data_IF_251436307871
#
_entry.id   IF_251436307871
#
_cell.length_a   1.000
_cell.length_b   1.000
_cell.length_c   1.000
_cell.angle_alpha   90.00
_cell.angle_beta   90.00
_cell.angle_gamma   90.00
#
_symmetry.space_group_name_H-M   'P 1'
#
loop_
_entity.id
_entity.type
_entity.pdbx_description
1 polymer ?
#
# COMPACT_ATOMS: atom_id res chain seq x y z
N UNK A 1 -24.15 -11.40 9.03
CA UNK A 1 -22.75 -12.33 8.87
C UNK A 1 -22.38 -11.74 7.41
N UNK A 2 -20.89 -11.70 7.46
CA UNK A 2 -20.35 -11.43 5.96
C UNK A 2 -19.02 -12.17 6.40
N UNK A 3 -18.51 -12.60 5.23
CA UNK A 3 -17.64 -13.39 4.76
C UNK A 3 -16.67 -12.09 3.43
N UNK A 4 -15.42 -12.11 4.14
CA UNK A 4 -14.01 -11.46 3.59
C UNK A 4 -13.40 -12.02 2.95
N UNK A 5 -12.71 -12.31 1.48
CA UNK A 5 -11.39 -12.71 1.06
C UNK A 5 -10.78 -11.61 0.69
N UNK A 6 -9.49 -11.27 1.52
CA UNK A 6 -8.56 -10.36 1.29
C UNK A 6 -7.67 -11.16 0.35
N UNK A 7 -6.67 -10.06 -0.54
CA UNK A 7 -6.07 -10.90 -1.28
C UNK A 7 -6.13 -12.27 -2.25
N UNK A 8 -7.38 -12.24 -2.96
CA UNK A 8 -8.14 -13.10 -3.49
C UNK A 8 -7.74 -13.67 -4.67
N UNK A 9 -7.06 -12.35 -5.39
CA UNK A 9 -6.25 -12.93 -6.35
C UNK A 9 -5.01 -14.36 -5.97
N UNK A 10 -4.51 -14.23 -5.12
CA UNK A 10 -3.79 -15.05 -5.11
C UNK A 10 -4.16 -16.39 -5.42
N UNK A 11 -5.62 -16.53 -5.27
CA UNK A 11 -6.26 -18.14 -5.40
C UNK A 11 -5.43 -18.12 -7.19
N UNK A 12 -4.90 -17.33 -7.83
CA UNK A 12 -4.43 -17.83 -9.22
C UNK A 12 -2.91 -18.12 -8.95
N UNK A 13 -2.30 -18.01 -8.54
CA UNK A 13 -1.40 -18.57 -7.82
C UNK A 13 -0.70 -20.31 -7.91
N UNK A 14 -2.13 -20.86 -7.66
CA UNK A 14 -2.27 -22.14 -7.32
C UNK A 14 -2.45 -23.07 -8.59
N UNK A 15 -1.71 -24.20 -8.68
CA UNK A 15 -1.45 -24.86 -10.36
C UNK A 15 -3.11 -25.63 -10.59
N UNK A 16 -4.20 -25.49 -9.63
CA UNK A 16 -5.41 -25.84 -9.81
C UNK A 16 -6.27 -24.61 -9.75
N UNK A 17 -6.01 -23.82 -10.05
CA UNK A 17 -6.72 -22.12 -10.01
C UNK A 17 -8.24 -22.66 -10.23
N UNK A 18 -8.21 -22.29 -11.33
CA UNK A 18 -9.72 -22.77 -11.86
C UNK A 18 -10.63 -23.61 -11.56
N UNK A 19 -10.14 -25.01 -11.35
CA UNK A 19 -10.78 -25.90 -10.48
C UNK A 19 -10.97 -25.06 -9.04
N UNK A 20 -9.68 -24.63 -8.49
CA UNK A 20 -10.03 -24.22 -7.08
C UNK A 20 -11.49 -23.11 -7.35
N UNK A 21 -11.51 -22.14 -8.18
CA UNK A 21 -12.52 -21.19 -8.22
C UNK A 21 -13.84 -21.58 -8.56
N UNK A 22 -13.89 -22.67 -9.36
CA UNK A 22 -15.16 -23.41 -9.66
C UNK A 22 -15.80 -24.50 -8.10
N UNK A 23 -15.24 -24.95 -7.81
CA UNK A 23 -15.21 -25.51 -6.25
C UNK A 23 -15.79 -24.14 -5.37
N UNK A 24 -15.04 -23.10 -5.10
CA UNK A 24 -15.61 -22.16 -4.53
C UNK A 24 -16.74 -21.55 -4.91
N UNK A 25 -17.34 -21.55 -5.79
CA UNK A 25 -18.12 -20.38 -6.82
C UNK A 25 -19.59 -21.63 -6.13
N UNK A 26 -19.10 -23.00 -6.62
CA UNK A 26 -20.19 -24.28 -6.09
C UNK A 26 -20.84 -23.72 -4.60
N UNK A 27 -20.25 -23.78 -3.88
CA UNK A 27 -20.47 -23.62 -2.68
C UNK A 27 -21.52 -22.31 -2.10
N UNK A 28 -20.66 -21.23 -2.95
CA UNK A 28 -20.87 -19.73 -2.49
C UNK A 28 -22.26 -19.53 -3.08
N UNK A 29 -22.52 -20.02 -4.23
CA UNK A 29 -24.22 -19.39 -4.86
C UNK A 29 -25.54 -19.93 -4.34
N UNK A 30 -25.16 -21.32 -3.14
CA UNK A 30 -26.29 -21.40 -2.59
C UNK A 30 -26.33 -20.46 -1.28
N UNK A 31 -25.22 -19.55 -0.59
CA UNK A 31 -25.18 -18.97 0.25
C UNK A 31 -26.20 -17.98 0.18
N UNK A 32 -27.46 -17.90 0.44
CA UNK A 32 -28.64 -16.54 -0.45
C UNK A 32 -28.24 -15.78 1.10
N UNK A 33 -28.13 -15.75 2.29
CA UNK A 33 -27.95 -14.98 3.47
C UNK A 33 -26.83 -14.42 3.88
N UNK A 34 -25.73 -14.68 3.14
CA UNK A 34 -24.12 -14.61 3.32
C UNK A 34 -23.64 -13.30 2.45
N UNK A 35 -23.48 -12.61 2.61
CA UNK A 35 -22.68 -11.12 1.69
C UNK A 35 -21.58 -12.13 1.42
N UNK A 36 -20.96 -11.82 0.49
CA UNK A 36 -19.21 -11.59 0.24
C UNK A 36 -18.79 -10.42 -0.40
N UNK A 37 -17.40 -10.31 0.36
CA UNK A 37 -16.51 -9.60 -0.03
C UNK A 37 -15.32 -10.42 -0.69
N UNK A 38 -14.77 -9.72 -2.05
CA UNK A 38 -13.92 -10.00 -2.25
C UNK A 38 -12.40 -8.47 -2.73
N UNK A 39 -11.70 -8.64 -1.79
CA UNK A 39 -10.73 -8.29 -1.74
C UNK A 39 -9.69 -8.28 -2.86
N UNK A 40 -8.32 -7.42 -3.58
CA UNK A 40 -7.28 -7.65 -3.84
C UNK A 40 -6.36 -6.02 -4.52
N UNK A 41 -5.25 -6.19 -3.86
CA UNK A 41 -4.28 -5.43 -4.74
C UNK A 41 -4.05 -4.93 -5.74
N UNK A 42 -4.48 -6.71 -6.74
CA UNK A 42 -3.94 -6.58 -7.90
C UNK A 42 -5.12 -6.78 -9.07
N UNK A 43 -5.33 -5.71 -9.55
CA UNK A 43 -6.20 -5.37 -10.34
C UNK A 43 -6.76 -5.89 -11.61
N UNK A 44 -5.95 -6.38 -12.23
CA UNK A 44 -5.61 -7.36 -13.75
C UNK A 44 -5.98 -8.65 -13.44
N UNK A 45 -5.47 -8.97 -12.10
CA UNK A 45 -5.71 -10.42 -11.95
C UNK A 45 -7.26 -10.56 -11.02
N UNK A 46 -7.77 -9.43 -10.38
CA UNK A 46 -9.25 -9.05 -9.93
C UNK A 46 -9.78 -9.29 -11.09
N UNK A 47 -9.85 -8.48 -12.34
CA UNK A 47 -10.22 -8.23 -13.80
C UNK A 47 -10.21 -9.79 -14.14
N UNK A 48 -9.61 -10.93 -13.53
CA UNK A 48 -9.13 -12.10 -14.60
C UNK A 48 -10.67 -12.74 -13.97
N UNK A 49 -10.51 -13.12 -12.95
CA UNK A 49 -11.38 -13.81 -11.82
C UNK A 49 -13.17 -13.36 -12.00
N UNK A 50 -13.14 -12.15 -12.04
CA UNK A 50 -14.62 -11.73 -12.09
C UNK A 50 -15.26 -11.02 -13.71
N UNK A 51 -14.21 -10.72 -14.09
CA UNK A 51 -14.77 -9.89 -15.23
C UNK A 51 -14.27 -11.14 -16.87
N UNK A 52 -13.66 -12.02 -17.27
CA UNK A 52 -12.93 -13.20 -17.85
C UNK A 52 -14.19 -13.87 -18.23
N UNK A 53 -14.75 -14.24 -19.51
CA UNK A 53 -16.20 -15.14 -19.90
C UNK A 53 -15.40 -16.26 -19.11
N UNK A 54 -14.59 -16.46 -19.02
CA UNK A 54 -13.85 -18.40 -19.21
C UNK A 54 -13.57 -18.36 -17.70
N UNK A 55 -13.87 -17.30 -16.83
CA UNK A 55 -13.94 -17.71 -15.32
C UNK A 55 -15.05 -17.93 -14.68
N UNK A 56 -15.04 -19.09 -13.90
CA UNK A 56 -15.80 -19.41 -13.04
C UNK A 56 -16.94 -18.48 -12.06
N UNK A 57 -15.86 -17.43 -11.98
CA UNK A 57 -16.64 -16.09 -11.19
C UNK A 57 -17.01 -14.88 -12.23
N UNK A 58 -17.11 -15.36 -13.12
CA UNK A 58 -17.83 -14.41 -13.97
C UNK A 58 -18.85 -13.89 -13.71
N UNK A 59 -18.92 -12.33 -13.53
CA UNK A 59 -19.98 -11.63 -13.47
C UNK A 59 -20.52 -12.00 -11.81
N UNK A 60 -20.17 -13.07 -11.03
CA UNK A 60 -20.06 -13.27 -10.03
C UNK A 60 -20.38 -12.39 -8.37
N UNK A 61 -19.77 -11.10 -8.73
CA UNK A 61 -19.34 -10.00 -7.93
C UNK A 61 -19.70 -8.29 -9.01
N UNK A 62 -20.34 -8.04 -7.85
CA UNK A 62 -19.89 -5.96 -8.75
C UNK A 62 -18.50 -5.69 -8.20
N UNK A 63 -17.93 -5.78 -8.82
CA UNK A 63 -16.58 -4.86 -9.06
C UNK A 63 -16.36 -2.95 -8.87
N UNK A 64 -15.73 -2.99 -7.32
CA UNK A 64 -16.04 -1.45 -6.77
C UNK A 64 -14.51 -1.30 -7.27
N UNK A 65 -13.99 -0.06 -7.84
CA UNK A 65 -12.80 0.56 -7.84
C UNK A 65 -12.56 1.31 -6.64
N UNK A 66 -11.79 1.22 -6.17
CA UNK A 66 -11.39 1.99 -4.79
C UNK A 66 -9.93 2.68 -5.01
N UNK A 67 -10.28 4.02 -5.65
CA UNK A 67 -8.96 5.30 -5.39
C UNK A 67 -8.15 5.46 -4.53
N UNK A 68 -6.90 6.28 -4.28
CA UNK A 68 -6.44 7.09 -3.45
C UNK A 68 -7.56 7.59 -2.66
N UNK A 69 -6.78 7.56 -1.41
CA UNK A 69 -8.16 8.76 -0.37
C UNK A 69 -7.79 9.94 -0.65
N UNK A 70 -9.18 10.61 -0.33
CA UNK A 70 -8.83 12.51 -0.98
C UNK A 70 -8.00 13.09 0.43
N UNK A 71 -6.91 14.27 -0.32
CA UNK A 71 -6.18 14.45 0.50
C UNK A 71 -6.61 15.08 1.53
N UNK A 72 -7.80 15.92 1.04
CA UNK A 72 -8.30 16.73 2.26
C UNK A 72 -9.10 16.05 3.38
N UNK A 73 -9.69 15.25 3.62
CA UNK A 73 -9.82 14.18 4.25
C UNK A 73 -8.97 13.55 4.95
N UNK A 74 -7.84 13.05 3.75
CA UNK A 74 -6.46 12.51 4.80
C UNK A 74 -5.28 13.31 5.69
N UNK A 75 -5.34 14.62 5.06
CA UNK A 75 -4.94 15.56 5.59
C UNK A 75 -5.44 16.35 6.71
N UNK A 76 -6.65 16.15 7.41
CA UNK A 76 -7.39 16.40 8.36
C UNK A 76 -7.26 15.47 9.28
N UNK A 77 -7.38 13.93 8.71
CA UNK A 77 -7.27 13.02 10.02
C UNK A 77 -5.88 13.20 10.41
N UNK A 78 -4.89 13.20 9.73
CA UNK A 78 -3.56 13.01 9.75
C UNK A 78 -3.19 14.77 11.29
N UNK A 79 -3.49 15.64 10.56
CA UNK A 79 -3.35 16.77 11.59
C UNK A 79 -4.32 16.63 13.05
N UNK A 80 -5.29 15.91 12.62
CA UNK A 80 -5.99 15.75 14.13
C UNK A 80 -5.42 14.47 15.18
N UNK A 81 -4.83 13.37 14.60
CA UNK A 81 -3.89 12.61 15.04
C UNK A 81 -2.28 13.18 15.39
N UNK A 82 -1.81 14.36 14.56
CA UNK A 82 -0.51 15.10 15.37
C UNK A 82 -1.18 16.05 16.64
N UNK A 83 -2.54 16.60 16.24
CA UNK A 83 -2.58 17.28 17.54
C UNK A 83 -3.47 16.45 18.94
N UNK A 84 -3.65 15.54 18.65
CA UNK A 84 -3.89 14.69 19.81
C UNK A 84 -2.12 14.36 20.93
N UNK A 85 -1.40 14.45 20.26
CA UNK A 85 0.40 14.11 20.52
C UNK A 85 0.63 16.13 21.24
N UNK A 86 -0.58 16.98 21.07
CA UNK A 86 0.25 18.61 20.90
C UNK A 86 1.31 19.04 20.30
N UNK A 87 1.40 18.59 18.71
CA UNK A 87 2.03 18.76 17.70
C UNK A 87 1.11 19.46 16.72
N UNK A 88 1.85 20.35 15.99
CA UNK A 88 0.81 21.66 14.76
C UNK A 88 1.40 20.75 13.84
N UNK A 89 1.33 20.43 12.57
CA UNK A 89 1.20 19.96 11.35
C UNK A 89 1.02 21.14 10.32
N UNK A 90 2.17 21.70 9.56
CA UNK A 90 1.73 22.72 8.75
C UNK A 90 0.76 22.00 7.07
N UNK A 91 0.11 22.71 6.73
CA UNK A 91 -0.26 21.85 5.50
C UNK A 91 0.75 22.07 4.07
N UNK A 92 1.23 22.86 4.08
CA UNK A 92 2.45 22.93 3.58
C UNK A 92 3.57 21.12 3.34
N UNK A 93 3.54 21.11 4.70
CA UNK A 93 4.08 18.99 5.02
C UNK A 93 3.66 18.44 5.04
N UNK A 94 2.44 18.45 4.86
CA UNK A 94 1.02 17.23 4.17
C UNK A 94 1.38 17.10 2.89
N UNK A 95 0.95 18.18 2.00
CA UNK A 95 1.15 18.43 0.52
C UNK A 95 2.45 18.00 0.21
N UNK A 96 3.63 18.04 0.97
CA UNK A 96 4.72 17.42 0.13
C UNK A 96 5.22 15.77 0.78
N UNK A 97 4.33 15.63 1.99
CA UNK A 97 4.63 14.02 2.31
C UNK A 97 3.58 13.39 0.97
N UNK A 98 2.28 13.83 0.73
CA UNK A 98 1.08 13.60 -0.31
C UNK A 98 2.50 13.31 -1.58
N UNK A 99 3.04 13.90 -2.23
CA UNK A 99 3.75 14.41 -3.42
C UNK A 99 4.83 13.26 -3.63
N UNK A 100 5.73 13.15 -2.31
CA UNK A 100 6.96 11.63 -1.86
C UNK A 100 6.23 10.74 -1.74
N UNK A 101 5.19 10.95 -1.36
CA UNK A 101 4.92 9.30 -1.32
C UNK A 101 3.30 8.67 -2.15
N UNK A 102 3.68 9.69 -3.03
CA UNK A 102 2.40 9.59 -4.64
C UNK A 102 0.96 8.88 -4.33
N UNK A 103 0.84 9.32 -3.20
CA UNK A 103 -0.60 9.44 -2.45
C UNK A 103 -0.88 8.01 -2.17
N UNK A 104 0.08 7.90 -1.74
CA UNK A 104 -0.06 5.94 -1.05
C UNK A 104 -0.61 5.84 0.30
N UNK A 105 -1.62 5.31 0.59
CA UNK A 105 -1.80 5.81 2.12
C UNK A 105 -0.62 4.97 3.41
N UNK A 106 0.24 3.76 2.66
CA UNK A 106 1.13 2.86 3.49
C UNK A 106 2.61 3.84 3.56
N UNK A 107 2.76 4.53 2.45
CA UNK A 107 3.69 5.40 2.67
C UNK A 107 3.82 6.43 3.03
N UNK A 108 2.44 7.11 2.95
CA UNK A 108 2.07 8.67 4.25
C UNK A 108 2.16 8.28 5.53
N UNK A 109 2.00 6.90 5.79
CA UNK A 109 1.46 6.80 7.13
C UNK A 109 3.29 6.33 7.90
N UNK A 110 3.72 5.56 7.43
CA UNK A 110 5.18 5.58 7.65
C UNK A 110 6.05 6.77 7.85
N UNK A 111 5.92 7.87 6.86
CA UNK A 111 6.57 8.74 6.36
C UNK A 111 6.00 10.16 7.88
N UNK A 112 4.92 9.68 7.63
CA UNK A 112 4.41 10.80 9.14
C UNK A 112 4.62 10.30 10.37
N UNK A 113 4.89 8.51 10.24
CA UNK A 113 5.55 8.10 11.77
C UNK A 113 6.94 8.75 12.10
N UNK A 114 7.53 8.41 10.92
CA UNK A 114 9.05 9.04 10.92
C UNK A 114 8.91 10.54 11.45
N UNK A 115 8.06 11.38 11.38
CA UNK A 115 7.80 12.62 11.33
C UNK A 115 7.72 12.85 12.70
N UNK A 116 6.79 12.26 13.35
CA UNK A 116 6.51 12.28 14.49
C UNK A 116 7.52 11.87 15.69
N UNK A 117 8.25 10.71 15.32
CA UNK A 117 9.43 10.26 15.95
C UNK A 117 10.26 11.31 16.32
N UNK A 118 10.58 11.90 14.98
CA UNK A 118 11.91 12.99 15.05
C UNK A 118 11.40 14.31 15.63
N UNK A 119 9.91 14.53 16.08
CA UNK A 119 9.58 15.90 16.73
C UNK A 119 9.14 15.63 17.84
N UNK A 120 9.31 16.83 18.84
CA UNK A 120 8.69 16.78 20.17
C UNK A 120 7.24 17.19 20.68
N UNK A 121 7.14 16.88 22.01
CA UNK A 121 5.51 17.96 22.49
C UNK A 121 5.47 19.14 22.14
N UNK A 122 4.46 19.96 21.92
CA UNK A 122 4.28 21.48 21.38
C UNK A 122 5.19 21.56 20.10
N UNK A 123 5.80 21.26 19.28
CA UNK A 123 6.34 21.50 18.41
C UNK A 123 5.17 21.94 17.21
N UNK A 124 5.94 23.10 16.09
CA UNK A 124 5.32 23.68 15.28
C UNK A 124 6.20 23.06 13.88
N UNK A 125 5.49 21.63 13.40
CA UNK A 125 6.19 21.09 12.30
C UNK A 125 6.14 21.48 10.63
N UNK A 126 7.19 22.04 9.71
CA UNK A 126 7.33 22.47 9.00
C UNK A 126 8.33 22.02 7.97
N UNK A 127 8.24 21.32 6.74
CA UNK A 127 8.75 20.53 5.31
C UNK A 127 10.23 20.41 5.64
N UNK A 128 10.59 21.56 6.94
CA UNK A 128 12.34 21.29 7.18
C UNK A 128 12.41 20.31 7.62
N UNK A 129 11.96 19.50 8.57
CA UNK A 129 11.78 18.30 9.18
C UNK A 129 11.65 16.63 8.21
N UNK A 130 11.42 16.93 6.84
CA UNK A 130 11.16 16.08 6.00
C UNK A 130 12.65 15.26 5.41
N UNK A 131 13.82 15.96 5.56
CA UNK A 131 14.97 15.01 5.29
C UNK A 131 15.13 14.09 6.53
N UNK A 132 15.65 14.41 7.40
CA UNK A 132 15.63 13.95 9.13
C UNK A 132 14.34 12.79 9.37
N UNK A 133 13.07 13.18 8.79
CA UNK A 133 12.18 11.82 8.45
C UNK A 133 12.22 10.92 7.57
N UNK A 134 12.81 11.00 6.53
CA UNK A 134 13.64 10.21 5.52
C UNK A 134 14.62 9.31 5.86
N UNK A 135 15.39 10.08 6.58
CA UNK A 135 16.74 9.37 6.93
C UNK A 135 16.16 8.13 7.89
N UNK A 136 15.47 8.62 8.82
CA UNK A 136 14.85 7.39 9.86
C UNK A 136 14.04 6.58 8.85
N UNK A 137 13.53 6.65 8.11
CA UNK A 137 12.50 5.55 7.35
C UNK A 137 13.74 5.33 6.51
N UNK A 138 15.08 5.16 6.08
CA UNK A 138 15.98 4.61 5.11
C UNK A 138 17.17 3.62 6.21
N UNK A 139 17.05 4.18 7.71
CA UNK A 139 17.50 3.52 8.80
C UNK A 139 16.83 2.61 8.93
N UNK A 140 15.92 2.13 8.70
CA UNK A 140 15.06 1.36 9.65
C UNK A 140 15.43 -0.10 8.38
N UNK A 141 15.36 0.52 7.13
CA UNK A 141 15.10 -0.65 6.03
C UNK A 141 16.28 -1.22 5.37
N UNK A 142 17.25 -0.44 6.05
CA UNK A 142 19.05 -0.52 5.89
C UNK A 142 19.46 -2.33 5.75
N UNK A 143 18.83 -2.81 7.14
CA UNK A 143 19.40 -4.15 6.93
C UNK A 143 18.48 -5.29 5.58
N UNK A 144 17.45 -4.61 5.41
CA UNK A 144 16.59 -5.14 3.89
C UNK A 144 17.60 -5.36 2.99
N UNK A 145 17.80 -3.79 2.53
CA UNK A 145 18.52 -3.29 1.48
C UNK A 145 20.35 -4.08 1.54
N UNK A 146 20.96 -3.79 2.59
CA UNK A 146 22.04 -4.97 2.53
C UNK A 146 21.73 -6.18 1.86
N UNK A 147 20.88 -6.95 2.61
CA UNK A 147 20.05 -8.54 2.65
C UNK A 147 20.18 -8.70 1.09
N UNK A 148 19.03 -7.31 -0.03
CA UNK A 148 19.30 -7.47 -1.34
C UNK A 148 20.59 -7.11 -1.74
N UNK A 149 21.17 -6.18 -1.41
CA UNK A 149 22.31 -6.12 -2.32
C UNK A 149 23.53 -6.98 -2.03
N UNK A 150 23.53 -8.15 -0.91
CA UNK A 150 24.23 -9.17 -0.77
C UNK A 150 24.32 -10.38 -1.90
N UNK A 151 22.78 -10.24 -2.71
CA UNK A 151 22.41 -11.38 -3.37
C UNK A 151 22.90 -10.92 -5.02
N UNK A 152 23.21 -9.34 -4.91
CA UNK A 152 23.45 -9.23 -6.54
C UNK A 152 25.26 -9.31 -6.51
N UNK A 153 25.49 -9.63 -7.94
CA UNK A 153 26.80 -9.75 -8.37
C UNK A 153 27.48 -8.47 -8.63
N UNK A 154 29.11 -8.98 -8.42
CA UNK A 154 30.05 -7.42 -8.65
C UNK A 154 29.74 -6.64 -9.62
N UNK A 155 28.92 -6.97 -10.40
CA UNK A 155 29.04 -6.21 -12.16
C UNK A 155 27.83 -5.78 -11.46
N UNK A 156 26.51 -6.09 -11.79
CA UNK A 156 24.85 -5.70 -10.94
C UNK A 156 25.20 -4.63 -10.53
N UNK A 157 26.28 -4.48 -9.48
CA UNK A 157 26.47 -3.40 -8.26
C UNK A 157 27.22 -2.54 -8.70
N UNK A 158 27.89 -2.53 -9.66
CA UNK A 158 28.87 -1.43 -10.36
C UNK A 158 28.13 -0.50 -11.10
N UNK A 159 26.70 -1.63 -11.84
CA UNK A 159 25.81 -0.69 -12.73
C UNK A 159 24.71 -0.44 -11.77
N UNK A 160 24.23 -0.34 -10.31
CA UNK A 160 23.62 0.06 -9.82
C UNK A 160 24.21 1.40 -9.36
N UNK A 161 25.68 1.21 -8.84
CA UNK A 161 26.39 2.42 -8.39
C UNK A 161 26.86 3.56 -9.61
N UNK A 162 26.32 3.36 -11.15
CA UNK A 162 26.84 4.03 -11.71
C UNK A 162 25.20 4.74 -11.87
N UNK A 163 24.64 4.12 -12.10
CA UNK A 163 23.32 4.59 -12.32
C UNK A 163 22.68 5.68 -11.20
N UNK A 164 23.24 5.14 -10.30
CA UNK A 164 23.24 6.11 -8.72
C UNK A 164 23.50 7.38 -8.96
N UNK A 165 24.82 7.40 -9.34
CA UNK A 165 25.72 8.54 -9.52
C UNK A 165 25.27 9.51 -10.81
N UNK A 166 24.52 8.58 -11.56
CA UNK A 166 24.21 9.72 -13.28
C UNK A 166 22.88 10.08 -13.06
N UNK A 167 21.95 9.54 -11.71
CA UNK A 167 20.45 10.60 -11.37
C UNK A 167 19.30 10.35 -12.39
N UNK A 168 19.63 8.64 -12.63
CA UNK A 168 18.39 7.99 -12.72
C UNK A 168 17.72 8.06 -13.85
#
# INVERSE_FOLDING_TARGET
MAVVFDEFQDILNLKDASTTLAVLRSKIQFHTDIPYIFAGSIRNRMDEIFNNPDSPFFKSAITINVGPLDREVFSGFLQAKFSKGKRRVSQTLLDRVFEITQDNPGDIQQLCGAVWEVTSYNDNIKEDIIPSALELVFSRELKGYEAILSQVTGQQLRCLKGLARLGG
#
